data_IF_329102040806
#
_entry.id   IF_329102040806
#
_cell.length_a   1.000
_cell.length_b   1.000
_cell.length_c   1.000
_cell.angle_alpha   90.00
_cell.angle_beta   90.00
_cell.angle_gamma   90.00
#
_symmetry.space_group_name_H-M   'P 1'
#
loop_
_entity.id
_entity.type
_entity.pdbx_description
1 polymer ?
#
# COMPACT_ATOMS: atom_id res chain seq x y z
N UNK A 1 5.29 -15.01 -9.93
CA UNK A 1 5.76 -13.47 -9.80
C UNK A 1 4.79 -12.66 -10.87
N UNK A 2 3.55 -11.94 -10.30
CA UNK A 2 3.07 -11.10 -10.70
C UNK A 2 3.82 -10.17 -10.60
N UNK A 3 4.22 -9.62 -11.89
CA UNK A 3 5.81 -8.56 -11.89
C UNK A 3 4.85 -7.12 -12.14
N UNK A 4 3.61 -7.44 -12.69
CA UNK A 4 2.65 -5.85 -12.83
C UNK A 4 2.19 -5.35 -11.78
N UNK A 5 2.10 -6.24 -10.55
CA UNK A 5 1.56 -5.94 -9.21
C UNK A 5 2.04 -5.18 -8.00
N UNK A 6 3.21 -5.76 -8.28
CA UNK A 6 4.05 -5.21 -7.30
C UNK A 6 4.98 -3.86 -8.25
N UNK A 7 4.76 -3.71 -9.21
CA UNK A 7 5.20 -2.32 -9.69
C UNK A 7 3.79 -1.36 -9.68
N UNK A 8 2.72 -1.37 -9.91
CA UNK A 8 2.01 -0.78 -9.03
C UNK A 8 2.23 -0.29 -7.95
N UNK A 9 2.45 -1.28 -7.00
CA UNK A 9 2.00 -0.64 -5.20
C UNK A 9 2.97 -0.54 -5.14
N UNK A 10 4.33 -0.41 -5.46
CA UNK A 10 5.20 0.32 -4.88
C UNK A 10 5.58 1.62 -5.95
N UNK A 11 4.61 1.91 -6.86
CA UNK A 11 4.56 3.33 -7.48
C UNK A 11 3.26 4.16 -6.29
N UNK A 12 2.51 3.10 -5.45
CA UNK A 12 1.48 3.91 -4.88
C UNK A 12 2.26 3.97 -3.36
N UNK A 13 2.98 3.73 -2.97
CA UNK A 13 3.74 3.21 -1.94
C UNK A 13 4.74 5.00 -2.24
N UNK A 14 5.37 4.78 -3.15
CA UNK A 14 6.21 5.52 -3.49
C UNK A 14 5.69 7.48 -3.34
N UNK A 15 4.69 7.47 -4.22
CA UNK A 15 3.58 8.61 -3.83
C UNK A 15 2.83 8.74 -2.53
N UNK A 16 2.81 7.89 -1.68
CA UNK A 16 1.80 7.87 0.24
C UNK A 16 0.66 7.96 -0.47
N UNK A 17 -0.22 7.20 -1.61
CA UNK A 17 -1.28 7.05 -2.28
C UNK A 17 -1.82 5.73 -1.66
N UNK A 18 -2.34 6.22 -0.06
CA UNK A 18 -3.17 5.11 0.86
C UNK A 18 -3.97 4.88 -0.14
N UNK A 19 -5.47 5.34 -0.43
CA UNK A 19 -6.48 5.69 -0.80
C UNK A 19 -6.61 4.80 -1.92
N UNK A 20 -5.55 4.97 -3.07
CA UNK A 20 -5.50 4.39 -4.33
C UNK A 20 -4.91 2.56 -4.08
N UNK A 21 -4.55 2.26 -2.92
CA UNK A 21 -3.81 1.02 -2.83
C UNK A 21 -5.16 0.31 -2.14
N UNK A 22 -5.61 1.05 -0.45
CA UNK A 22 -6.78 0.62 -0.33
C UNK A 22 -7.76 0.14 -1.66
N UNK A 23 -8.38 1.15 -2.62
CA UNK A 23 -9.12 1.04 -2.79
C UNK A 23 -8.72 -0.50 -4.56
N UNK A 24 -7.21 -0.73 -4.28
CA UNK A 24 -7.01 -1.61 -5.44
C UNK A 24 -7.28 -2.87 -4.62
N UNK A 25 -6.95 -3.15 -3.13
CA UNK A 25 -7.45 -4.22 -2.34
C UNK A 25 -8.89 -4.44 -2.52
N UNK A 26 -9.75 -3.84 -2.09
CA UNK A 26 -11.28 -3.27 -2.01
C UNK A 26 -11.36 -4.71 -3.66
N UNK A 27 -11.11 -3.66 -4.99
CA UNK A 27 -11.10 -4.35 -5.74
C UNK A 27 -10.92 -6.28 -6.00
N UNK A 28 -9.37 -6.59 -5.50
CA UNK A 28 -9.39 -7.76 -5.67
C UNK A 28 -10.16 -8.33 -4.51
N UNK A 29 -10.13 -8.17 -3.80
CA UNK A 29 -10.88 -8.68 -2.60
C UNK A 29 -12.05 -9.48 -3.28
N UNK A 30 -13.26 -8.24 -3.93
CA UNK A 30 -14.40 -8.84 -4.37
C UNK A 30 -14.11 -9.69 -5.79
N UNK A 31 -13.48 -9.17 -5.91
CA UNK A 31 -12.95 -9.93 -7.78
C UNK A 31 -12.57 -11.81 -7.11
N UNK A 32 -12.08 -11.93 -6.01
CA UNK A 32 -11.80 -13.45 -5.01
C UNK A 32 -13.08 -14.04 -5.11
N UNK A 33 -13.83 -13.11 -4.18
CA UNK A 33 -15.29 -13.44 -3.35
C UNK A 33 -16.25 -13.71 -5.03
N UNK A 34 -15.96 -13.16 -6.12
CA UNK A 34 -17.08 -13.25 -7.67
C UNK A 34 -16.64 -14.49 -8.14
N UNK A 35 -15.31 -15.11 -7.72
CA UNK A 35 -14.45 -16.12 -8.73
C UNK A 35 -14.82 -17.18 -7.85
N UNK A 36 -14.99 -17.36 -6.53
CA UNK A 36 -15.45 -18.23 -5.60
C UNK A 36 -17.05 -18.75 -5.84
N UNK A 37 -18.13 -17.58 -6.06
CA UNK A 37 -19.23 -17.77 -6.47
C UNK A 37 -19.55 -18.88 -7.67
N UNK A 38 -18.58 -18.66 -8.99
CA UNK A 38 -18.69 -19.51 -9.78
C UNK A 38 -18.49 -21.05 -9.83
N UNK A 39 -19.43 -21.64 -9.53
CA UNK A 39 -19.54 -23.43 -9.64
C UNK A 39 -18.79 -23.98 -11.15
N UNK A 40 -19.08 -23.03 -12.08
CA UNK A 40 -18.91 -23.88 -13.46
C UNK A 40 -17.70 -23.87 -14.26
N UNK A 41 -16.66 -23.06 -13.81
CA UNK A 41 -15.84 -23.09 -14.27
C UNK A 41 -14.35 -23.02 -13.26
N UNK A 42 -13.23 -24.06 -13.35
CA UNK A 42 -12.06 -24.14 -12.97
C UNK A 42 -11.53 -22.78 -12.24
N UNK A 43 -11.68 -22.26 -11.70
CA UNK A 43 -11.06 -20.75 -11.11
C UNK A 43 -10.03 -21.00 -10.24
N UNK A 44 -9.33 -22.00 -10.04
CA UNK A 44 -8.37 -22.42 -9.00
C UNK A 44 -7.17 -21.57 -9.18
N UNK A 45 -6.99 -21.11 -10.42
CA UNK A 45 -5.77 -20.63 -10.51
C UNK A 45 -5.97 -19.00 -10.75
N UNK A 46 -6.98 -18.59 -11.20
CA UNK A 46 -7.34 -17.02 -10.40
C UNK A 46 -7.44 -16.79 -9.28
N UNK A 47 -8.00 -17.59 -8.10
CA UNK A 47 -8.39 -17.34 -7.23
C UNK A 47 -6.68 -17.19 -6.36
N UNK A 48 -5.77 -18.01 -6.58
CA UNK A 48 -4.40 -18.39 -6.54
C UNK A 48 -4.04 -16.78 -7.11
N UNK A 49 -3.68 -16.67 -8.16
CA UNK A 49 -3.32 -15.40 -8.25
C UNK A 49 -4.08 -14.29 -7.91
N UNK A 50 -4.98 -14.00 -7.24
CA UNK A 50 -5.59 -12.75 -6.49
C UNK A 50 -4.91 -13.06 -5.39
N UNK A 51 -5.34 -14.20 -4.46
CA UNK A 51 -4.49 -14.27 -3.13
C UNK A 51 -3.47 -13.87 -3.19
N UNK A 52 -2.10 -13.84 -3.93
CA UNK A 52 -0.78 -13.14 -4.02
C UNK A 52 -0.97 -12.19 -4.53
N UNK A 53 -2.09 -11.49 -5.08
CA UNK A 53 -2.20 -10.16 -5.69
C UNK A 53 -2.50 -8.96 -4.21
N UNK A 54 -3.60 -9.33 -3.48
CA UNK A 54 -3.81 -9.46 -2.44
C UNK A 54 -2.50 -9.14 -1.36
N UNK A 55 -1.84 -10.19 -1.03
CA UNK A 55 -0.79 -10.04 -0.10
C UNK A 55 0.28 -9.36 -0.76
N UNK A 56 0.65 -8.90 -1.44
CA UNK A 56 1.30 -8.09 -2.26
C UNK A 56 0.85 -6.65 -2.07
N UNK A 57 -0.39 -6.27 -2.31
CA UNK A 57 -0.91 -5.14 -1.82
C UNK A 57 -1.00 -4.81 -0.53
N UNK A 58 -1.33 -5.95 0.44
CA UNK A 58 -1.17 -5.58 2.03
C UNK A 58 0.03 -5.37 2.58
N UNK A 59 1.18 -6.08 2.28
CA UNK A 59 2.75 -5.19 2.22
C UNK A 59 2.52 -4.38 1.96
N UNK A 60 2.07 -3.50 0.55
CA UNK A 60 2.40 -2.49 0.26
C UNK A 60 2.15 -1.75 1.01
N UNK A 61 0.93 -1.56 1.62
CA UNK A 61 -0.09 -0.92 2.71
C UNK A 61 0.71 -0.71 4.04
N UNK A 62 1.29 -1.90 4.27
CA UNK A 62 1.82 -2.07 5.52
C UNK A 62 3.01 -1.66 5.80
N UNK A 63 3.86 -1.41 4.64
CA UNK A 63 5.30 -0.53 4.34
C UNK A 63 4.70 1.30 4.73
N UNK A 64 3.50 1.80 3.94
CA UNK A 64 3.05 2.57 3.76
C UNK A 64 2.96 3.57 4.98
N UNK A 65 2.09 2.85 5.60
CA UNK A 65 1.98 2.88 7.02
C UNK A 65 3.23 3.01 7.97
N UNK A 66 4.46 2.21 8.20
CA UNK A 66 5.56 2.22 8.76
C UNK A 66 6.36 3.33 8.30
N UNK A 67 6.32 4.22 6.73
CA UNK A 67 6.82 5.32 5.96
C UNK A 67 6.46 6.16 6.79
N UNK A 68 5.04 6.32 7.25
CA UNK A 68 4.03 7.63 7.64
C UNK A 68 4.65 7.49 9.37
N UNK A 69 4.69 6.67 9.86
CA UNK A 69 5.18 6.57 11.51
C UNK A 69 6.38 6.89 11.29
N UNK A 70 7.43 6.68 10.63
CA UNK A 70 9.02 7.36 10.69
C UNK A 70 9.00 8.93 10.76
N UNK A 71 8.00 9.31 9.26
CA UNK A 71 8.06 10.72 9.34
C UNK A 71 6.99 12.18 10.21
N UNK A 72 6.17 10.70 11.37
CA UNK A 72 5.47 11.88 12.31
C UNK A 72 6.50 11.74 13.60
N UNK A 73 7.19 11.04 13.38
CA UNK A 73 8.74 10.81 14.92
C UNK A 73 9.74 11.53 13.85
N UNK A 74 10.00 12.57 13.02
CA UNK A 74 11.11 13.14 12.92
C UNK A 74 11.18 14.34 13.79
N UNK A 75 12.30 14.83 14.49
CA UNK A 75 12.57 15.86 15.45
C UNK A 75 11.86 17.28 14.99
N UNK A 76 10.91 18.02 15.16
CA UNK A 76 10.71 19.52 14.72
C UNK A 76 12.38 19.97 14.63
N UNK A 77 12.71 20.54 13.92
CA UNK A 77 14.07 21.22 13.77
C UNK A 77 13.82 22.13 15.02
N UNK A 78 14.58 22.22 16.00
CA UNK A 78 14.43 23.46 17.18
C UNK A 78 15.12 24.40 16.47
N UNK A 79 14.14 25.55 16.49
CA UNK A 79 14.46 26.79 15.99
C UNK A 79 15.32 27.31 17.17
N UNK A 80 16.39 27.57 16.66
CA UNK A 80 17.57 27.37 17.65
C UNK A 80 17.02 29.24 17.68
N UNK A 81 17.39 29.90 19.06
CA UNK A 81 17.10 31.42 18.61
C UNK A 81 18.40 31.94 18.75
N UNK A 82 18.43 32.59 17.79
CA UNK A 82 19.26 33.65 17.09
C UNK A 82 19.91 34.75 18.01
N UNK A 83 21.34 34.38 18.47
CA UNK A 83 21.72 35.16 19.24
C UNK A 83 22.05 36.83 18.98
N UNK A 84 21.30 37.25 18.00
CA UNK A 84 22.12 38.29 17.36
C UNK A 84 21.45 39.75 16.98
N UNK A 85 20.21 39.68 18.47
CA UNK A 85 19.37 40.79 18.44
C UNK A 85 19.78 41.64 19.94
N UNK A 86 20.83 41.85 19.88
CA UNK A 86 21.55 43.17 21.11
C UNK A 86 22.68 44.23 20.53
N UNK A 87 22.40 44.66 19.32
CA UNK A 87 22.95 46.35 19.03
C UNK A 87 22.60 47.28 19.66
#
# INVERSE_FOLDING_TARGET
MPLAISLIVDGYVRLGDRTSLETLRAHRVEMLESARSIAEMDTSLMMTSLEEDIEIIETGLSRLNAQREEQELAPTPLRQPNPQSRQ
#
